data_IF_317857600728
#
_entry.id   IF_317857600728
#
_cell.length_a   1.000
_cell.length_b   1.000
_cell.length_c   1.000
_cell.angle_alpha   90.00
_cell.angle_beta   90.00
_cell.angle_gamma   90.00
#
_symmetry.space_group_name_H-M   'P 1'
#
loop_
_entity.id
_entity.type
_entity.pdbx_description
1 polymer ?
#
# COMPACT_ATOMS: atom_id res chain seq x y z
N UNK A 1 38.64 52.09 5.44
CA UNK A 1 37.88 53.30 3.96
C UNK A 1 37.15 52.08 3.28
N UNK A 2 36.14 51.43 2.73
CA UNK A 2 35.39 51.25 1.70
C UNK A 2 35.38 49.35 1.72
N UNK A 3 33.72 50.03 2.43
CA UNK A 3 32.71 48.70 2.43
C UNK A 3 31.88 49.03 1.10
N UNK A 4 31.98 48.10 0.03
CA UNK A 4 31.84 48.09 -1.15
C UNK A 4 30.55 46.92 -1.31
N UNK A 5 29.52 47.47 -0.54
CA UNK A 5 28.66 45.86 -0.33
C UNK A 5 27.46 46.56 -2.30
N UNK A 6 27.54 45.67 -3.32
CA UNK A 6 27.38 45.75 -4.39
C UNK A 6 26.22 44.94 -4.19
N UNK A 7 25.12 45.25 -4.21
CA UNK A 7 23.89 44.13 -4.17
C UNK A 7 23.18 44.03 -5.58
N UNK A 8 23.05 43.44 -6.00
CA UNK A 8 22.58 42.77 -7.11
C UNK A 8 21.15 42.92 -6.79
N UNK A 9 20.80 44.01 -6.70
CA UNK A 9 19.21 43.56 -7.08
C UNK A 9 18.38 43.08 -8.12
N UNK A 10 18.43 41.84 -8.03
CA UNK A 10 17.61 41.19 -9.13
C UNK A 10 16.04 40.95 -8.29
N UNK A 11 15.21 41.41 -9.75
CA UNK A 11 13.61 41.90 -9.39
C UNK A 11 12.91 40.71 -8.31
N UNK A 12 11.95 41.43 -7.51
CA UNK A 12 11.29 40.61 -6.54
C UNK A 12 10.68 39.81 -6.93
N UNK A 13 11.01 38.34 -6.95
CA UNK A 13 10.20 37.58 -5.95
C UNK A 13 9.04 37.02 -6.01
N UNK A 14 9.08 36.51 -7.11
CA UNK A 14 7.65 35.48 -7.73
C UNK A 14 7.98 34.25 -7.28
N UNK A 15 9.26 34.06 -6.24
CA UNK A 15 10.08 32.28 -6.14
C UNK A 15 10.51 32.28 -4.99
N UNK A 16 9.40 32.67 -3.63
CA UNK A 16 9.90 32.32 -2.27
C UNK A 16 8.83 31.77 -0.98
N UNK A 17 7.79 31.14 -2.40
CA UNK A 17 6.80 30.42 -1.57
C UNK A 17 6.17 29.42 -2.17
N UNK A 18 6.34 28.78 -3.33
CA UNK A 18 6.38 27.33 -3.81
C UNK A 18 7.36 26.16 -4.06
N UNK A 19 8.45 26.48 -2.57
CA UNK A 19 8.79 25.33 -2.41
C UNK A 19 8.41 24.00 -3.08
N UNK A 20 9.40 23.61 -3.73
CA UNK A 20 9.14 22.45 -4.61
C UNK A 20 8.50 20.98 -4.23
N UNK A 21 6.93 21.38 -4.43
CA UNK A 21 5.72 20.46 -3.92
C UNK A 21 6.26 18.96 -4.06
N UNK A 22 6.76 18.21 -3.71
CA UNK A 22 7.08 16.79 -3.91
C UNK A 22 5.67 16.09 -3.67
N UNK A 23 5.25 15.04 -4.62
CA UNK A 23 4.27 13.99 -4.78
C UNK A 23 3.76 13.41 -3.20
N UNK A 24 5.12 13.42 -2.47
CA UNK A 24 5.47 13.21 -1.00
C UNK A 24 5.26 14.18 0.03
N UNK A 25 4.49 15.30 -0.24
CA UNK A 25 3.81 16.43 0.75
C UNK A 25 1.97 16.30 0.32
N UNK A 26 1.60 15.69 -0.11
CA UNK A 26 0.05 15.20 -0.66
C UNK A 26 -0.13 14.42 0.08
N UNK A 27 -1.71 15.20 1.48
CA UNK A 27 -2.40 14.45 2.00
C UNK A 27 -2.79 12.61 1.58
N UNK A 28 -2.87 12.33 2.30
CA UNK A 28 -3.25 10.82 2.39
C UNK A 28 -4.96 10.80 1.32
N UNK A 29 -5.97 11.57 2.18
CA UNK A 29 -7.40 11.57 1.63
C UNK A 29 -7.12 12.41 0.02
N UNK A 30 -6.15 12.87 -0.96
CA UNK A 30 -6.39 13.24 -2.23
C UNK A 30 -5.75 11.80 -2.97
N UNK A 31 -4.34 11.42 -2.18
CA UNK A 31 -4.24 10.14 -2.94
C UNK A 31 -4.79 8.74 -3.23
N UNK A 32 -6.02 8.94 -1.46
CA UNK A 32 -7.11 7.98 -1.75
C UNK A 32 -8.17 8.18 -2.60
N UNK A 33 -8.14 9.33 -2.77
CA UNK A 33 -9.29 9.86 -4.03
C UNK A 33 -8.62 9.53 -5.37
N UNK A 34 -7.75 9.42 -5.79
CA UNK A 34 -6.66 9.04 -6.83
C UNK A 34 -7.32 7.38 -7.20
N UNK A 35 -6.51 6.82 -6.46
CA UNK A 35 -6.21 5.25 -6.11
C UNK A 35 -7.67 4.59 -6.54
N UNK A 36 -8.82 5.18 -5.50
CA UNK A 36 -10.23 4.62 -5.89
C UNK A 36 -10.61 4.35 -7.14
N UNK A 37 -10.33 5.07 -7.94
CA UNK A 37 -10.66 5.05 -9.17
C UNK A 37 -9.33 4.42 -10.19
N UNK A 38 -8.22 3.75 -9.63
CA UNK A 38 -7.16 2.58 -10.44
C UNK A 38 -8.24 1.58 -9.97
N UNK A 39 -7.49 0.68 -11.02
CA UNK A 39 -7.61 -0.84 -10.72
C UNK A 39 -6.91 -1.77 -9.28
N UNK A 40 -6.92 -2.61 -8.45
CA UNK A 40 -5.64 -3.32 -7.71
C UNK A 40 -4.67 -3.61 -8.21
N UNK A 41 -3.89 -3.92 -9.56
CA UNK A 41 -2.76 -4.01 -10.14
C UNK A 41 -1.84 -2.45 -10.08
N UNK A 42 -2.57 -1.59 -10.98
CA UNK A 42 -2.58 -0.49 -10.97
C UNK A 42 -1.82 0.47 -9.48
N UNK A 43 -2.60 0.15 -8.37
CA UNK A 43 -2.58 0.69 -7.17
C UNK A 43 -1.04 -0.02 -6.30
N UNK A 44 -0.99 -1.30 -6.72
CA UNK A 44 0.25 -1.27 -5.96
C UNK A 44 1.35 -1.42 -7.18
N UNK A 45 1.25 -0.50 -8.68
CA UNK A 45 2.25 -0.23 -9.20
C UNK A 45 2.40 1.32 -8.64
N UNK A 46 1.89 2.07 -8.32
CA UNK A 46 1.71 3.77 -7.53
C UNK A 46 2.05 3.94 -6.69
N UNK A 47 1.91 2.78 -5.99
CA UNK A 47 2.28 2.36 -4.29
C UNK A 47 4.44 2.27 -4.46
N UNK A 48 4.46 1.55 -5.62
CA UNK A 48 6.35 1.71 -5.57
C UNK A 48 6.81 2.95 -5.61
N UNK A 49 6.24 4.40 -6.09
CA UNK A 49 6.54 5.55 -6.67
C UNK A 49 6.90 6.31 -5.47
N UNK A 50 6.16 6.42 -4.26
CA UNK A 50 6.69 7.24 -3.06
C UNK A 50 6.17 6.37 -1.89
N UNK A 51 6.63 6.62 -0.60
CA UNK A 51 6.47 6.37 0.62
C UNK A 51 4.84 6.58 0.59
N UNK A 52 4.21 7.60 0.25
CA UNK A 52 3.15 8.70 0.91
C UNK A 52 2.12 7.77 0.24
N UNK A 53 2.27 7.60 -1.53
CA UNK A 53 1.22 6.41 -2.07
C UNK A 53 1.59 5.21 -1.59
N UNK A 54 2.40 4.39 -0.89
CA UNK A 54 2.70 3.37 -0.41
C UNK A 54 1.65 3.48 0.76
N UNK A 55 1.77 4.19 1.83
CA UNK A 55 0.88 4.54 2.95
C UNK A 55 -0.79 4.58 2.50
N UNK A 56 -1.24 5.47 1.85
CA UNK A 56 -2.00 5.74 1.20
C UNK A 56 -3.27 4.63 0.39
N UNK A 57 -2.03 3.81 -0.18
CA UNK A 57 -2.44 2.25 -1.17
C UNK A 57 -2.72 1.35 -0.57
N UNK A 58 -2.53 1.41 0.81
CA UNK A 58 -2.04 0.65 1.96
C UNK A 58 -3.79 0.82 2.70
N UNK A 59 -4.44 1.58 2.85
CA UNK A 59 -5.30 2.22 3.24
C UNK A 59 -6.37 1.43 3.56
N UNK A 60 -7.21 0.95 4.76
CA UNK A 60 -8.59 0.27 4.32
C UNK A 60 -9.86 0.60 3.80
N UNK A 61 -9.77 1.96 3.64
CA UNK A 61 -10.89 2.81 2.60
C UNK A 61 -10.86 2.74 1.33
N UNK A 62 -10.01 2.38 0.50
CA UNK A 62 -9.41 1.89 -0.69
C UNK A 62 -9.56 0.67 -1.24
N UNK A 63 -9.26 -0.21 -0.59
CA UNK A 63 -9.57 -2.10 -0.27
C UNK A 63 -11.32 -2.03 -0.11
N UNK A 64 -11.75 -1.66 1.13
CA UNK A 64 -12.92 -1.40 1.39
C UNK A 64 -14.08 -1.28 -0.25
N UNK A 65 -13.75 -0.55 -0.95
CA UNK A 65 -14.37 -0.22 -1.97
C UNK A 65 -14.28 -1.31 -3.14
N UNK A 66 -12.65 -2.36 -3.04
CA UNK A 66 -12.32 -3.29 -4.26
C UNK A 66 -12.74 -4.07 -3.78
N UNK A 67 -13.22 -4.74 -2.28
CA UNK A 67 -13.45 -6.17 -2.12
C UNK A 67 -15.14 -5.88 -2.07
N UNK A 68 -15.52 -7.20 -2.70
CA UNK A 68 -16.85 -7.83 -2.74
C UNK A 68 -17.34 -7.91 -1.61
N UNK A 69 -19.01 -7.10 -1.07
CA UNK A 69 -19.39 -7.20 0.30
C UNK A 69 -19.54 -8.66 0.89
N UNK A 70 -19.29 -9.54 0.19
CA UNK A 70 -19.15 -11.15 0.85
C UNK A 70 -17.71 -11.57 1.02
N UNK A 71 -16.43 -10.50 0.73
CA UNK A 71 -15.00 -10.84 1.36
C UNK A 71 -15.11 -11.23 2.67
N UNK A 72 -15.86 -10.66 3.85
CA UNK A 72 -15.59 -11.75 5.27
C UNK A 72 -16.07 -13.14 5.12
N UNK A 73 -16.41 -13.73 4.24
CA UNK A 73 -17.10 -15.00 3.90
C UNK A 73 -15.84 -15.69 3.68
N UNK A 74 -15.50 -15.10 2.34
CA UNK A 74 -14.16 -15.38 1.66
C UNK A 74 -12.70 -15.45 2.42
N UNK A 75 -12.67 -14.32 3.10
CA UNK A 75 -11.46 -14.18 4.08
C UNK A 75 -11.96 -15.35 5.33
N UNK A 76 -12.57 -15.54 5.73
CA UNK A 76 -13.03 -16.57 6.75
C UNK A 76 -12.93 -18.43 6.27
N UNK A 77 -13.48 -18.67 4.79
CA UNK A 77 -13.17 -19.88 4.09
C UNK A 77 -11.30 -19.92 3.58
N UNK A 78 -10.95 -18.70 3.59
CA UNK A 78 -9.43 -18.87 3.59
C UNK A 78 -8.80 -18.89 4.82
N UNK A 79 -9.02 -18.42 5.66
CA UNK A 79 -8.17 -18.66 6.80
C UNK A 79 -8.24 -20.28 7.19
N UNK A 80 -9.55 -20.24 6.90
CA UNK A 80 -10.27 -21.88 7.28
C UNK A 80 -8.87 -23.19 6.73
N UNK A 81 -9.03 -22.46 5.24
CA UNK A 81 -7.84 -23.97 4.42
C UNK A 81 -6.26 -23.71 4.73
N UNK A 82 -5.94 -22.40 5.40
CA UNK A 82 -4.65 -22.02 5.82
C UNK A 82 -4.55 -22.53 7.42
N UNK A 83 -5.37 -23.26 7.86
CA UNK A 83 -4.95 -24.00 9.31
C UNK A 83 -4.01 -25.34 8.97
N UNK A 84 -4.15 -25.56 7.95
CA UNK A 84 -2.65 -26.52 7.25
C UNK A 84 -1.14 -26.22 7.48
N UNK A 85 -1.03 -25.18 8.38
CA UNK A 85 0.60 -24.78 8.81
C UNK A 85 1.41 -25.87 9.25
N UNK A 86 1.85 -27.07 8.86
CA UNK A 86 2.79 -27.40 9.00
C UNK A 86 4.30 -26.96 9.62
N UNK A 87 4.55 -26.03 10.16
CA UNK A 87 5.98 -25.07 10.51
C UNK A 87 6.40 -26.03 12.04
N UNK A 88 6.49 -27.26 11.52
CA UNK A 88 8.15 -28.02 12.52
C UNK A 88 9.59 -27.56 11.93
N UNK A 89 9.97 -26.12 12.90
CA UNK A 89 10.91 -25.76 13.29
C UNK A 89 11.08 -24.96 13.54
N UNK A 90 10.96 -25.23 14.98
CA UNK A 90 11.17 -24.06 15.93
C UNK A 90 12.93 -23.66 15.93
N UNK A 91 13.30 -22.54 14.98
CA UNK A 91 14.14 -21.69 15.01
C UNK A 91 13.84 -20.56 15.72
N UNK A 92 14.06 -20.10 16.90
CA UNK A 92 13.81 -18.80 17.97
C UNK A 92 13.64 -17.36 17.39
N UNK A 93 12.21 -17.01 17.78
CA UNK A 93 12.19 -15.44 18.05
C UNK A 93 11.85 -14.52 16.76
N UNK A 94 10.65 -15.15 16.52
CA UNK A 94 9.49 -14.50 16.24
C UNK A 94 8.12 -15.08 15.67
N UNK A 95 7.81 -15.30 17.19
CA UNK A 95 6.37 -15.35 16.92
C UNK A 95 5.01 -14.91 16.86
N UNK A 96 5.23 -14.05 15.78
CA UNK A 96 4.50 -12.78 15.21
C UNK A 96 3.84 -13.97 14.43
N UNK A 97 3.42 -14.33 14.34
CA UNK A 97 2.10 -15.27 13.63
C UNK A 97 1.33 -13.34 13.36
N UNK A 98 1.10 -13.23 11.88
CA UNK A 98 0.23 -11.81 12.11
C UNK A 98 -0.71 -11.91 12.07
N UNK A 99 -1.42 -12.11 13.24
CA UNK A 99 -2.73 -11.97 14.70
C UNK A 99 -2.68 -10.71 14.65
N UNK A 100 -2.63 -9.65 13.54
CA UNK A 100 -2.80 -8.02 13.50
C UNK A 100 -3.93 -7.61 12.58
N UNK A 101 -5.09 -8.12 12.19
CA UNK A 101 -6.29 -7.40 11.60
C UNK A 101 -5.55 -7.54 10.14
N UNK A 102 -6.27 -8.70 9.36
CA UNK A 102 -5.95 -8.61 8.09
C UNK A 102 -6.43 -7.30 6.79
N UNK A 103 -5.06 -6.43 6.68
CA UNK A 103 -5.57 -4.78 6.30
C UNK A 103 -6.41 -5.54 5.15
N UNK A 104 -7.78 -4.66 4.56
CA UNK A 104 -7.93 -5.18 3.33
C UNK A 104 -7.83 -5.72 2.05
N UNK A 105 -6.13 -5.20 1.99
CA UNK A 105 -5.64 -5.51 1.11
C UNK A 105 -4.45 -6.99 1.01
N UNK A 106 -4.04 -7.78 2.02
CA UNK A 106 -4.12 -8.44 2.58
C UNK A 106 -5.02 -9.73 2.21
N UNK A 107 -6.46 -9.58 2.34
CA UNK A 107 -7.58 -10.38 1.91
C UNK A 107 -7.78 -10.38 0.67
N UNK A 108 -7.79 -9.12 -0.31
CA UNK A 108 -7.08 -9.44 -1.82
C UNK A 108 -5.96 -9.88 -1.82
N UNK A 109 -5.29 -9.80 -1.59
CA UNK A 109 -3.90 -10.97 -1.97
C UNK A 109 -4.28 -12.27 -1.87
N UNK A 110 -5.01 -12.73 -0.93
CA UNK A 110 -4.91 -14.27 -0.39
C UNK A 110 -5.76 -14.85 -1.66
N UNK A 111 -7.04 -13.73 -1.42
CA UNK A 111 -7.88 -14.36 -2.55
C UNK A 111 -7.31 -14.17 -3.89
N UNK A 112 -7.04 -13.57 -4.38
CA UNK A 112 -6.23 -13.42 -5.90
C UNK A 112 -5.05 -15.00 -5.43
N UNK A 113 -4.38 -15.55 -4.87
CA UNK A 113 -3.95 -16.61 -4.67
C UNK A 113 -4.09 -17.95 -5.73
N UNK A 114 -3.32 -18.36 -6.58
CA UNK A 114 -4.16 -19.55 -7.59
C UNK A 114 -4.61 -20.93 -6.59
N UNK A 115 -6.37 -21.19 -6.57
CA UNK A 115 -6.68 -22.16 -6.22
C UNK A 115 -5.44 -23.37 -6.55
N UNK A 116 -4.95 -24.07 -5.34
CA UNK A 116 -4.65 -25.75 -5.88
C UNK A 116 -5.77 -26.19 -5.71
N UNK A 117 -5.59 -27.20 -6.91
CA UNK A 117 -6.45 -28.52 -7.49
C UNK A 117 -5.67 -29.46 -7.10
N UNK A 118 -6.66 -31.16 -6.85
CA UNK A 118 -5.84 -31.74 -7.01
C UNK A 118 -4.80 -32.12 -6.21
N UNK A 119 -5.43 -32.21 -5.01
CA UNK A 119 -4.11 -32.56 -3.38
C UNK A 119 -2.78 -31.43 -3.61
N UNK A 120 -2.68 -30.43 -4.39
CA UNK A 120 -1.62 -29.05 -4.12
C UNK A 120 -0.72 -29.94 -5.71
N UNK A 121 -0.84 -30.89 -6.54
CA UNK A 121 -0.06 -30.72 -7.38
C UNK A 121 -0.19 -30.18 -8.61
N UNK A 122 -1.70 -29.14 -8.77
CA UNK A 122 -2.13 -28.66 -9.67
C UNK A 122 -2.34 -27.05 -9.24
N UNK A 123 -2.27 -26.05 -10.15
CA UNK A 123 -2.69 -24.80 -9.75
C UNK A 123 -3.82 -24.83 -11.22
N UNK A 124 -5.22 -24.34 -10.98
CA UNK A 124 -5.61 -23.53 -11.75
C UNK A 124 -5.41 -22.56 -11.89
N UNK A 125 -4.79 -22.12 -13.84
CA UNK A 125 -4.07 -21.20 -14.13
C UNK A 125 -5.23 -20.25 -14.79
#
# INVERSE_FOLDING_TARGET
MGAGASSVVAPDGYGRGWGQTSLGDMPESCIAAVLLYLGPAEICQVACLNRTFRDAASADCIWAAKLPSNYRYLAALAAAADDDCACDDAAEGSGRCCSSAAIKKEVYARLCRPTRFDGGTKLLE
#
